data_IF_966027738151
#
_entry.id   IF_966027738151
#
_cell.length_a   1.000
_cell.length_b   1.000
_cell.length_c   1.000
_cell.angle_alpha   90.00
_cell.angle_beta   90.00
_cell.angle_gamma   90.00
#
_symmetry.space_group_name_H-M   'P 1'
#
loop_
_entity.id
_entity.type
_entity.pdbx_description
1 polymer ?
2 non-polymer ?
3 non-polymer ?
4 water ?
#
# COMPACT_ATOMS: atom_id res chain seq x y z
N UNK A 20 20.00 -7.75 8.10
CA UNK A 20 18.81 -7.07 7.50
C UNK A 20 17.53 -7.72 8.00
N UNK A 21 16.65 -6.89 8.56
CA UNK A 21 15.48 -7.38 9.25
C UNK A 21 14.18 -6.88 8.61
N UNK A 22 13.05 -7.31 9.14
CA UNK A 22 11.77 -7.01 8.51
C UNK A 22 11.47 -5.51 8.50
N UNK A 23 11.91 -4.80 9.52
CA UNK A 23 11.67 -3.36 9.56
C UNK A 23 12.48 -2.65 8.46
N UNK A 24 13.70 -3.11 8.21
CA UNK A 24 14.50 -2.60 7.11
C UNK A 24 13.75 -2.77 5.79
N UNK A 25 13.19 -3.96 5.58
CA UNK A 25 12.42 -4.21 4.36
C UNK A 25 11.19 -3.31 4.28
N UNK A 26 10.49 -3.12 5.40
CA UNK A 26 9.31 -2.27 5.44
C UNK A 26 9.68 -0.82 5.13
N UNK A 27 10.82 -0.37 5.64
CA UNK A 27 11.28 1.00 5.40
C UNK A 27 11.62 1.18 3.93
N UNK A 28 12.20 0.15 3.32
CA UNK A 28 12.56 0.22 1.90
C UNK A 28 11.30 0.33 1.05
N UNK A 29 10.29 -0.44 1.45
CA UNK A 29 8.99 -0.44 0.80
C UNK A 29 8.32 0.94 0.85
N UNK A 30 8.25 1.53 2.05
CA UNK A 30 7.67 2.86 2.21
C UNK A 30 8.47 3.93 1.48
N UNK A 31 9.79 3.91 1.58
CA UNK A 31 10.59 4.88 0.85
C UNK A 31 10.32 4.79 -0.66
N UNK A 32 10.16 3.57 -1.16
CA UNK A 32 9.98 3.37 -2.59
C UNK A 32 8.62 3.88 -3.05
N UNK A 33 7.59 3.62 -2.26
CA UNK A 33 6.27 4.22 -2.52
C UNK A 33 6.40 5.74 -2.52
N UNK A 34 7.05 6.29 -1.51
CA UNK A 34 7.14 7.74 -1.38
C UNK A 34 7.90 8.40 -2.50
N UNK A 35 8.92 7.72 -3.03
CA UNK A 35 9.74 8.32 -4.07
C UNK A 35 9.40 7.81 -5.45
N UNK A 36 8.36 6.99 -5.55
CA UNK A 36 7.95 6.41 -6.83
C UNK A 36 8.95 5.48 -7.48
N UNK A 37 9.69 4.73 -6.66
CA UNK A 37 10.70 3.81 -7.16
C UNK A 37 10.04 2.48 -7.50
N UNK A 38 9.55 2.36 -8.73
CA UNK A 38 8.87 1.14 -9.14
C UNK A 38 9.80 -0.04 -9.22
N UNK A 39 11.08 0.20 -9.50
CA UNK A 39 12.07 -0.87 -9.55
C UNK A 39 12.18 -1.57 -8.21
N UNK A 40 12.23 -0.81 -7.13
CA UNK A 40 12.32 -1.45 -5.82
C UNK A 40 11.02 -2.21 -5.57
N UNK A 41 9.90 -1.55 -5.80
CA UNK A 41 8.59 -2.14 -5.46
C UNK A 41 8.38 -3.44 -6.21
N UNK A 42 8.79 -3.46 -7.47
CA UNK A 42 8.63 -4.64 -8.32
C UNK A 42 9.52 -5.79 -7.90
N UNK A 43 10.53 -5.48 -7.10
CA UNK A 43 11.53 -6.45 -6.70
C UNK A 43 11.33 -6.94 -5.28
N UNK A 44 10.94 -6.06 -4.37
CA UNK A 44 10.83 -6.45 -2.97
C UNK A 44 9.44 -6.96 -2.60
N UNK A 45 8.46 -6.78 -3.48
CA UNK A 45 7.14 -7.37 -3.26
C UNK A 45 7.13 -8.76 -3.92
N UNK A 46 6.70 -9.77 -3.19
CA UNK A 46 6.63 -11.13 -3.73
C UNK A 46 5.80 -11.15 -5.00
N UNK A 47 6.25 -11.93 -6.01
CA UNK A 47 5.42 -12.18 -7.18
C UNK A 47 4.07 -12.79 -6.83
N UNK A 48 4.03 -13.52 -5.71
CA UNK A 48 2.79 -14.15 -5.26
C UNK A 48 2.11 -13.37 -4.13
N UNK A 49 2.36 -12.07 -4.07
CA UNK A 49 1.85 -11.23 -2.97
C UNK A 49 0.33 -11.32 -2.84
N UNK A 50 -0.14 -11.46 -1.60
CA UNK A 50 -1.57 -11.37 -1.30
C UNK A 50 -1.84 -9.98 -0.76
N UNK A 51 -2.68 -9.23 -1.45
CA UNK A 51 -2.88 -7.81 -1.14
C UNK A 51 -4.34 -7.54 -0.75
N UNK A 52 -4.57 -7.18 0.51
CA UNK A 52 -5.94 -6.93 1.01
C UNK A 52 -6.24 -5.43 1.07
N UNK A 53 -7.11 -4.96 0.19
CA UNK A 53 -7.46 -3.56 0.13
C UNK A 53 -8.87 -3.41 0.69
N UNK A 54 -9.01 -2.63 1.77
CA UNK A 54 -10.27 -2.49 2.45
C UNK A 54 -11.28 -1.65 1.70
N UNK A 55 -12.52 -1.71 2.14
CA UNK A 55 -13.51 -0.74 1.74
C UNK A 55 -14.45 -1.21 0.67
N UNK A 56 -15.02 -0.24 -0.02
CA UNK A 56 -16.08 -0.50 -0.95
C UNK A 56 -15.93 0.39 -2.15
N UNK A 57 -14.79 0.25 -2.82
CA UNK A 57 -14.52 1.01 -4.03
C UNK A 57 -13.92 0.07 -5.05
N UNK A 58 -13.60 0.59 -6.22
CA UNK A 58 -13.21 -0.24 -7.36
C UNK A 58 -11.95 -1.08 -7.16
N UNK A 59 -11.11 -0.72 -6.20
CA UNK A 59 -9.88 -1.50 -5.92
C UNK A 59 -9.98 -2.35 -4.68
N UNK A 60 -11.15 -2.33 -4.04
CA UNK A 60 -11.31 -3.01 -2.79
C UNK A 60 -11.31 -4.52 -3.03
N UNK A 61 -10.90 -5.27 -2.02
CA UNK A 61 -10.88 -6.71 -2.10
C UNK A 61 -9.51 -7.29 -1.93
N UNK A 62 -9.41 -8.61 -2.06
CA UNK A 62 -8.12 -9.27 -1.96
C UNK A 62 -7.62 -9.59 -3.36
N UNK A 63 -6.39 -9.20 -3.62
CA UNK A 63 -5.77 -9.41 -4.92
C UNK A 63 -4.54 -10.27 -4.72
N UNK A 64 -4.27 -11.14 -5.68
CA UNK A 64 -3.17 -12.09 -5.55
C UNK A 64 -2.26 -12.04 -6.77
N UNK A 65 -0.97 -11.91 -6.52
CA UNK A 65 0.01 -11.89 -7.57
C UNK A 65 0.30 -10.51 -8.08
N UNK A 66 1.58 -10.24 -8.33
CA UNK A 66 2.02 -8.97 -8.92
C UNK A 66 1.47 -8.78 -10.33
N UNK A 67 1.08 -9.87 -10.99
CA UNK A 67 0.45 -9.76 -12.31
C UNK A 67 -0.81 -8.92 -12.21
N UNK A 68 -1.45 -8.98 -11.05
CA UNK A 68 -2.68 -8.24 -10.77
C UNK A 68 -2.39 -6.96 -9.99
N UNK A 69 -1.58 -7.10 -8.95
CA UNK A 69 -1.28 -5.96 -8.09
C UNK A 69 -0.51 -4.85 -8.80
N UNK A 70 0.46 -5.19 -9.64
CA UNK A 70 1.22 -4.15 -10.34
C UNK A 70 0.32 -3.24 -11.16
N UNK A 71 -0.45 -3.83 -12.07
CA UNK A 71 -1.39 -3.04 -12.85
C UNK A 71 -2.41 -2.27 -12.01
N UNK A 72 -2.83 -2.84 -10.89
CA UNK A 72 -3.77 -2.16 -10.03
C UNK A 72 -3.16 -0.92 -9.39
N UNK A 73 -1.89 -1.01 -8.98
CA UNK A 73 -1.16 0.13 -8.46
C UNK A 73 -1.03 1.21 -9.52
N UNK A 74 -0.81 0.79 -10.76
CA UNK A 74 -0.76 1.72 -11.88
C UNK A 74 -2.08 2.43 -12.11
N UNK A 75 -3.18 1.69 -12.02
CA UNK A 75 -4.50 2.27 -12.21
C UNK A 75 -4.83 3.24 -11.08
N UNK A 76 -4.39 2.88 -9.88
CA UNK A 76 -4.54 3.75 -8.74
C UNK A 76 -3.83 5.08 -8.95
N UNK A 77 -2.62 5.04 -9.49
CA UNK A 77 -1.89 6.26 -9.78
C UNK A 77 -2.67 7.06 -10.81
N UNK A 78 -3.19 6.40 -11.82
CA UNK A 78 -3.99 7.10 -12.81
C UNK A 78 -5.24 7.75 -12.22
N UNK A 79 -6.01 6.97 -11.47
CA UNK A 79 -7.26 7.47 -10.88
C UNK A 79 -7.01 8.66 -9.96
N UNK A 80 -5.90 8.64 -9.22
CA UNK A 80 -5.57 9.71 -8.28
C UNK A 80 -4.72 10.83 -8.88
N UNK A 81 -4.54 10.80 -10.19
CA UNK A 81 -3.72 11.81 -10.86
C UNK A 81 -2.37 11.88 -10.22
N UNK A 82 -1.83 10.71 -9.85
CA UNK A 82 -0.54 10.60 -9.21
C UNK A 82 -0.42 11.22 -7.84
N UNK A 83 -1.55 11.57 -7.23
CA UNK A 83 -1.50 12.33 -5.97
C UNK A 83 -1.62 11.46 -4.72
N UNK A 84 -2.06 10.21 -4.86
CA UNK A 84 -2.14 9.37 -3.67
C UNK A 84 -0.76 9.15 -3.09
N UNK A 85 -0.62 9.45 -1.80
CA UNK A 85 0.68 9.43 -1.16
C UNK A 85 0.62 9.03 0.30
N UNK A 86 1.68 8.35 0.73
CA UNK A 86 1.97 8.21 2.14
C UNK A 86 2.72 9.47 2.52
N UNK A 87 1.99 10.43 3.07
CA UNK A 87 2.54 11.75 3.32
C UNK A 87 3.44 11.76 4.54
N UNK A 88 3.27 10.78 5.42
CA UNK A 88 4.09 10.70 6.61
C UNK A 88 4.06 9.29 7.12
N UNK A 89 5.23 8.75 7.45
CA UNK A 89 5.32 7.47 8.11
C UNK A 89 5.75 7.74 9.54
N UNK A 90 5.04 7.15 10.49
CA UNK A 90 5.30 7.39 11.89
C UNK A 90 6.16 6.29 12.48
N UNK A 91 5.56 5.17 12.84
CA UNK A 91 6.31 4.10 13.50
C UNK A 91 6.29 2.81 12.68
N UNK A 92 7.41 2.09 12.71
CA UNK A 92 7.51 0.73 12.19
C UNK A 92 7.63 -0.22 13.36
N UNK A 93 6.74 -1.19 13.43
CA UNK A 93 6.69 -2.10 14.57
C UNK A 93 6.64 -3.54 14.12
N UNK A 94 7.44 -4.40 14.75
CA UNK A 94 7.50 -5.79 14.32
C UNK A 94 6.82 -6.74 15.28
N UNK A 95 6.13 -7.72 14.72
CA UNK A 95 5.51 -8.74 15.53
C UNK A 95 5.48 -10.02 14.73
N UNK A 96 6.26 -11.00 15.14
CA UNK A 96 6.45 -12.19 14.31
C UNK A 96 7.01 -11.79 12.96
N UNK A 97 6.40 -12.26 11.87
CA UNK A 97 6.83 -11.89 10.51
C UNK A 97 6.09 -10.67 9.96
N UNK A 98 5.27 -10.03 10.80
CA UNK A 98 4.54 -8.83 10.41
C UNK A 98 5.22 -7.57 10.86
N UNK A 99 5.03 -6.52 10.07
CA UNK A 99 5.43 -5.20 10.45
C UNK A 99 4.21 -4.31 10.29
N UNK A 100 3.85 -3.57 11.34
CA UNK A 100 2.84 -2.51 11.21
C UNK A 100 3.52 -1.18 11.06
N UNK A 101 3.05 -0.43 10.07
CA UNK A 101 3.53 0.91 9.85
C UNK A 101 2.36 1.84 10.02
N UNK A 102 2.45 2.73 11.00
CA UNK A 102 1.47 3.76 11.22
C UNK A 102 1.87 4.93 10.35
N UNK A 103 0.89 5.57 9.74
CA UNK A 103 1.17 6.55 8.73
C UNK A 103 0.00 7.47 8.48
N UNK A 104 0.27 8.45 7.64
CA UNK A 104 -0.74 9.35 7.13
C UNK A 104 -0.74 9.24 5.62
N UNK A 105 -1.93 9.18 5.03
CA UNK A 105 -1.95 9.28 3.60
C UNK A 105 -2.86 10.39 3.14
N UNK A 106 -2.60 10.86 1.92
CA UNK A 106 -3.28 12.00 1.38
C UNK A 106 -3.39 11.88 -0.13
N UNK A 107 -4.14 12.79 -0.72
CA UNK A 107 -4.37 12.75 -2.12
C UNK A 107 -5.46 13.73 -2.47
N UNK A 108 -5.61 13.97 -3.76
CA UNK A 108 -6.64 14.87 -4.21
C UNK A 108 -7.07 14.33 -5.54
N UNK A 109 -8.27 13.75 -5.57
CA UNK A 109 -8.84 13.15 -6.79
C UNK A 109 -10.35 12.88 -6.64
N UNK A 110 -11.03 12.78 -7.78
CA UNK A 110 -12.49 12.54 -7.79
C UNK A 110 -13.26 13.53 -6.91
N UNK A 111 -12.72 14.73 -6.79
CA UNK A 111 -13.36 15.78 -6.01
C UNK A 111 -13.15 15.59 -4.52
N UNK A 112 -12.32 14.63 -4.14
CA UNK A 112 -12.08 14.33 -2.73
C UNK A 112 -10.67 14.71 -2.27
N UNK A 113 -10.59 15.53 -1.24
CA UNK A 113 -9.31 15.80 -0.58
C UNK A 113 -9.13 14.78 0.52
N UNK A 114 -8.18 13.88 0.31
CA UNK A 114 -7.92 12.76 1.18
C UNK A 114 -6.83 13.17 2.13
N UNK A 115 -7.06 12.98 3.42
CA UNK A 115 -6.04 13.24 4.41
C UNK A 115 -6.44 12.51 5.66
N UNK A 116 -5.72 11.46 6.00
CA UNK A 116 -6.15 10.66 7.14
C UNK A 116 -5.07 9.69 7.57
N UNK A 117 -5.17 9.27 8.83
CA UNK A 117 -4.32 8.23 9.37
C UNK A 117 -4.59 6.88 8.70
N UNK A 118 -3.58 6.04 8.68
CA UNK A 118 -3.73 4.66 8.22
C UNK A 118 -2.71 3.77 8.88
N UNK A 119 -2.83 2.47 8.64
CA UNK A 119 -1.81 1.52 9.05
C UNK A 119 -1.63 0.54 7.91
N UNK A 120 -0.38 0.30 7.51
CA UNK A 120 -0.05 -0.76 6.57
C UNK A 120 0.48 -1.91 7.36
N UNK A 121 -0.08 -3.10 7.14
CA UNK A 121 0.44 -4.32 7.73
C UNK A 121 1.12 -5.13 6.64
N UNK A 122 2.41 -5.44 6.83
CA UNK A 122 3.17 -6.22 5.86
C UNK A 122 3.63 -7.50 6.50
N UNK A 123 3.48 -8.60 5.79
CA UNK A 123 4.08 -9.86 6.20
C UNK A 123 5.29 -10.10 5.33
N UNK A 124 6.43 -10.33 5.94
CA UNK A 124 7.70 -10.37 5.22
C UNK A 124 8.37 -11.69 5.48
N UNK A 125 8.81 -12.33 4.41
CA UNK A 125 9.42 -13.66 4.45
C UNK A 125 10.54 -13.70 3.45
N UNK A 126 11.70 -14.18 3.85
CA UNK A 126 12.80 -14.38 2.91
C UNK A 126 13.05 -13.12 2.10
N UNK A 127 12.98 -11.97 2.75
CA UNK A 127 13.44 -10.73 2.14
C UNK A 127 12.39 -10.06 1.28
N UNK A 128 11.19 -10.64 1.26
CA UNK A 128 10.13 -10.14 0.41
C UNK A 128 8.81 -9.96 1.15
N UNK A 129 8.06 -8.97 0.71
CA UNK A 129 6.71 -8.74 1.20
C UNK A 129 5.73 -9.71 0.53
N UNK A 130 5.20 -10.63 1.33
CA UNK A 130 4.36 -11.72 0.83
C UNK A 130 2.88 -11.43 1.05
N UNK A 131 2.57 -10.52 1.96
CA UNK A 131 1.19 -10.18 2.22
C UNK A 131 1.08 -8.75 2.68
N UNK A 132 0.02 -8.08 2.24
CA UNK A 132 -0.22 -6.69 2.56
C UNK A 132 -1.67 -6.56 3.01
N UNK A 133 -1.90 -5.92 4.15
CA UNK A 133 -3.25 -5.55 4.57
C UNK A 133 -3.28 -4.12 4.99
N UNK A 134 -4.14 -3.34 4.34
CA UNK A 134 -4.20 -1.91 4.55
C UNK A 134 -5.39 -1.56 5.44
N UNK A 135 -5.21 -0.51 6.24
CA UNK A 135 -6.21 -0.02 7.14
C UNK A 135 -6.29 1.50 6.98
N UNK A 136 -7.51 2.02 6.99
CA UNK A 136 -7.71 3.47 6.88
C UNK A 136 -8.60 4.00 7.97
N UNK A 137 -8.30 5.20 8.44
CA UNK A 137 -9.06 5.76 9.55
C UNK A 137 -10.43 6.25 9.13
N UNK A 138 -10.58 6.57 7.86
CA UNK A 138 -11.84 7.08 7.34
C UNK A 138 -12.12 6.40 6.00
N UNK A 139 -12.76 5.24 6.08
CA UNK A 139 -12.91 4.42 4.91
C UNK A 139 -13.97 5.02 3.97
N UNK A 140 -14.94 5.75 4.53
CA UNK A 140 -15.96 6.43 3.71
C UNK A 140 -15.30 7.45 2.77
N UNK A 141 -14.36 8.22 3.31
CA UNK A 141 -13.64 9.20 2.51
C UNK A 141 -12.75 8.51 1.46
N UNK A 142 -12.03 7.46 1.86
CA UNK A 142 -11.16 6.74 0.92
C UNK A 142 -11.96 6.06 -0.20
N UNK A 143 -13.11 5.51 0.16
CA UNK A 143 -13.98 4.90 -0.83
C UNK A 143 -14.38 5.91 -1.91
N UNK A 144 -14.70 7.13 -1.49
CA UNK A 144 -15.11 8.17 -2.43
C UNK A 144 -13.92 8.60 -3.29
N UNK A 145 -12.74 8.67 -2.67
CA UNK A 145 -11.52 9.04 -3.36
C UNK A 145 -11.27 8.12 -4.57
N UNK A 146 -11.32 6.83 -4.33
CA UNK A 146 -10.98 5.87 -5.37
C UNK A 146 -12.11 5.74 -6.36
N UNK A 147 -13.32 5.81 -5.84
CA UNK A 147 -14.49 5.77 -6.67
C UNK A 147 -14.86 4.40 -7.14
N UNK A 148 -15.93 4.40 -7.91
CA UNK A 148 -16.39 3.22 -8.61
C UNK A 148 -15.96 3.36 -10.05
X LIG B 1 -10.13 16.49 -7.51
X LIG C 1 7.70 10.44 6.04
X LIG D 1 -11.30 -7.00 1.48
X LIG D 1 -11.77 -5.67 1.33
X LIG D 1 -10.54 -7.14 2.78
X LIG D 1 -9.90 -8.40 2.83
X LIG D 1 -9.48 -6.05 2.92
X LIG D 1 -8.68 -6.33 4.05
X LIG E 1 -0.81 2.25 0.83
X LIG E 1 -0.39 2.48 2.16
X LIG E 1 0.36 1.74 0.01
X LIG E 1 0.93 0.62 0.66
X LIG E 1 -0.13 1.36 -1.38
X LIG E 1 0.05 2.44 -2.27
#
# INVERSE_FOLDING_TARGET
XGSDKIHHHHHHENLYFQGMNTIDIAKSYITAIQTGDHATLGSIISPDVIWHQPGNHQFSGTHRGMAVVGPMLGKMMEVSNGTFAISRADDYMASGDWVAITLEFSGQANGVTLKQAGVDLLRIEDGKIVEVRLFSADQTQEDAFWGR
CL CL
CL CL
GOL C1 O1 C2 O2 C3 O3
GOL C1 O1 C2 O2 C3 O3
#
